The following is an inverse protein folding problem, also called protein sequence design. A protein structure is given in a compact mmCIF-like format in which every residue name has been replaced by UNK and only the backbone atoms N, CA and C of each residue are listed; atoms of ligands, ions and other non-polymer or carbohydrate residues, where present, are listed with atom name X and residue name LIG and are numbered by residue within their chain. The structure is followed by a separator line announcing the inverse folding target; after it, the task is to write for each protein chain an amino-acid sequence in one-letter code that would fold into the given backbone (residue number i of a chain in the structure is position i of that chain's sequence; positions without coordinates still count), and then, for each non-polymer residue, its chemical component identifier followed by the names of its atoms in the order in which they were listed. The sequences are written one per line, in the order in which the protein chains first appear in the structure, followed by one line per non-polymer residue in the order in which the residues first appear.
data_IF_496467952574
#
_entry.id   IF_496467952574
#
_cell.length_a   1.000
_cell.length_b   1.000
_cell.length_c   1.000
_cell.angle_alpha   90.00
_cell.angle_beta   90.00
_cell.angle_gamma   90.00
#
_symmetry.space_group_name_H-M   'P 1'
#
loop_
_entity.id
_entity.type
_entity.pdbx_description
1 polymer ?
#
# COMPACT_ATOMS: atom_id res chain seq x y z
N UNK A 1 12.54 5.76 -4.51
CA UNK A 1 13.87 5.83 -4.07
C UNK A 1 13.96 3.74 -3.57
N UNK A 2 15.19 3.50 -3.58
CA UNK A 2 15.37 2.18 -3.13
C UNK A 2 14.99 2.02 -1.73
N UNK A 3 15.24 3.15 -1.12
CA UNK A 3 14.78 2.65 0.44
C UNK A 3 13.14 2.75 0.38
N UNK A 4 12.73 3.58 0.26
CA UNK A 4 10.72 3.41 0.31
C UNK A 4 10.63 2.37 -0.32
N UNK A 5 11.12 1.83 -1.81
CA UNK A 5 10.82 0.89 -2.42
C UNK A 5 11.05 -0.42 -1.28
N UNK A 6 11.97 -0.94 -0.62
CA UNK A 6 12.50 -1.73 0.05
C UNK A 6 11.07 -1.80 1.38
N UNK A 7 10.87 -0.54 1.79
CA UNK A 7 10.41 -0.67 3.39
C UNK A 7 8.76 -1.58 2.50
N UNK A 8 8.45 -0.45 1.14
CA UNK A 8 6.83 -1.12 0.67
C UNK A 8 6.92 -2.39 0.60
N UNK A 9 7.88 -3.39 0.22
CA UNK A 9 7.84 -4.45 -0.49
C UNK A 9 8.29 -5.58 1.26
N UNK A 10 8.99 -4.91 2.36
CA UNK A 10 8.65 -5.78 3.65
C UNK A 10 7.33 -5.56 4.13
N UNK A 11 6.92 -4.65 4.01
CA UNK A 11 5.19 -4.46 4.66
C UNK A 11 4.70 -4.98 3.85
N UNK A 12 4.56 -5.37 2.43
CA UNK A 12 3.68 -6.35 2.16
C UNK A 12 3.98 -8.28 2.27
N UNK A 13 5.31 -7.91 2.54
CA UNK A 13 5.27 -9.38 2.71
C UNK A 13 4.51 -9.89 4.08
N UNK A 14 4.73 -8.74 5.22
CA UNK A 14 3.79 -9.16 6.09
C UNK A 14 2.08 -9.05 6.31
N UNK A 15 1.79 -8.75 5.12
CA UNK A 15 0.07 -8.40 4.56
C UNK A 15 0.17 -9.28 3.44
N UNK A 16 0.93 -10.25 3.20
CA UNK A 16 0.82 -11.19 1.89
C UNK A 16 -0.39 -12.08 2.22
N UNK A 17 -1.42 -11.89 3.18
CA UNK A 17 -2.63 -12.55 3.38
C UNK A 17 -3.77 -12.05 3.39
N UNK A 18 -3.63 -10.32 2.86
CA UNK A 18 -4.80 -9.72 2.31
C UNK A 18 -4.50 -9.01 0.96
N UNK A 19 -3.17 -8.91 0.60
CA UNK A 19 -2.73 -8.01 -0.57
C UNK A 19 -3.12 -8.99 -1.92
N UNK A 20 -3.86 -8.53 -2.84
CA UNK A 20 -4.27 -9.44 -3.68
C UNK A 20 -3.52 -9.16 -4.92
N UNK A 21 -3.43 -7.79 -4.96
CA UNK A 21 -2.24 -7.16 -6.32
C UNK A 21 -1.88 -6.43 -5.92
N UNK A 22 -0.55 -6.05 -6.42
CA UNK A 22 -0.16 -4.23 -6.18
C UNK A 22 0.51 -3.73 -7.82
N UNK A 23 0.17 -2.51 -7.82
CA UNK A 23 0.30 -2.17 -9.28
C UNK A 23 1.48 -0.36 -8.74
N UNK A 24 1.82 -0.30 -9.84
CA UNK A 24 2.83 0.56 -9.53
C UNK A 24 2.58 1.72 -11.02
N UNK A 25 2.58 2.79 -10.79
CA UNK A 25 2.43 3.85 -12.17
C UNK A 25 3.58 4.77 -12.57
N UNK A 26 4.32 5.26 -12.59
CA UNK A 26 5.01 6.49 -12.98
C UNK A 26 4.54 7.34 -13.32
N UNK A 27 4.18 8.57 -13.04
CA UNK A 27 3.87 9.17 -13.45
C UNK A 27 4.59 10.52 -14.17
N UNK A 28 5.72 10.82 -13.35
CA UNK A 28 6.84 11.43 -13.87
C UNK A 28 8.43 10.77 -13.11
N UNK A 29 9.10 12.00 -13.54
CA UNK A 29 10.62 11.33 -12.75
C UNK A 29 10.86 11.35 -10.80
N UNK A 30 9.71 11.97 -10.30
CA UNK A 30 9.24 12.46 -9.08
C UNK A 30 8.87 11.88 -8.59
N UNK A 31 7.39 11.44 -9.09
CA UNK A 31 6.52 10.69 -9.01
C UNK A 31 5.63 9.46 -9.09
N UNK A 32 5.61 8.52 -8.34
CA UNK A 32 4.97 7.11 -8.65
C UNK A 32 3.57 6.68 -8.26
N UNK A 33 2.69 6.74 -8.68
CA UNK A 33 1.36 6.12 -8.12
C UNK A 33 1.77 4.64 -7.77
N UNK A 34 1.12 4.07 -6.80
CA UNK A 34 1.04 2.89 -6.22
C UNK A 34 -0.25 2.16 -5.59
N UNK A 35 -0.34 1.21 -6.32
CA UNK A 35 -2.08 0.96 -6.46
C UNK A 35 -2.01 -0.22 -5.41
N UNK A 36 -2.83 -1.02 -4.82
CA UNK A 36 -2.72 -2.25 -4.13
C UNK A 36 -4.28 -2.99 -3.50
N UNK A 37 -4.44 -3.99 -4.59
CA UNK A 37 -5.85 -4.41 -4.17
C UNK A 37 -5.83 -5.10 -3.24
N UNK A 38 -6.82 -4.86 -2.04
CA UNK A 38 -7.24 -5.72 -0.80
C UNK A 38 -8.13 -6.22 -0.69
N UNK A 39 -8.16 -7.49 0.25
CA UNK A 39 -9.42 -8.18 0.76
C UNK A 39 -8.88 -8.67 2.32
N UNK A 40 -9.63 -8.37 3.22
CA UNK A 40 -9.43 -8.83 4.80
C UNK A 40 -10.60 -7.98 5.69
N UNK A 41 -10.15 -8.46 6.52
CA UNK A 41 -11.11 -7.41 7.71
C UNK A 41 -10.68 -5.97 7.48
N UNK A 42 -11.69 -4.98 8.07
CA UNK A 42 -11.61 -3.73 8.24
C UNK A 42 -10.02 -3.55 9.13
N UNK A 43 -10.17 -3.69 10.18
CA UNK A 43 -8.68 -3.78 11.06
C UNK A 43 -7.55 -4.33 10.48
N UNK A 44 -7.79 -5.51 10.07
CA UNK A 44 -6.31 -5.71 9.06
C UNK A 44 -6.07 -4.65 8.11
N UNK A 45 -6.86 -4.21 7.27
CA UNK A 45 -6.70 -3.41 6.20
C UNK A 45 -6.07 -2.13 6.44
N UNK A 46 -6.78 -1.52 7.41
CA UNK A 46 -6.67 -0.07 8.26
C UNK A 46 -5.15 -0.28 8.63
N UNK A 47 -4.99 -1.31 9.66
CA UNK A 47 -3.50 -1.61 9.92
C UNK A 47 -2.30 -1.32 8.66
N UNK A 48 -3.01 -1.93 7.61
CA UNK A 48 -1.87 -2.23 6.78
C UNK A 48 -1.46 -0.60 5.81
N UNK A 49 -2.94 -0.24 5.78
CA UNK A 49 -2.76 1.57 5.29
C UNK A 49 -1.73 2.64 6.09
N UNK A 50 -2.11 2.13 7.25
CA UNK A 50 -1.50 3.18 7.99
C UNK A 50 0.72 2.84 8.29
N UNK A 51 0.62 1.21 8.11
CA UNK A 51 1.93 1.23 7.85
C UNK A 51 2.85 1.86 6.48
N UNK A 52 1.79 1.85 5.38
CA UNK A 52 2.06 2.50 4.10
C UNK A 52 2.13 3.95 4.09
N UNK A 53 1.26 4.64 4.69
CA UNK A 53 1.14 6.11 4.83
C UNK A 53 2.65 6.28 5.82
N UNK A 54 2.89 5.88 6.81
CA UNK A 54 3.47 5.81 7.60
C UNK A 54 5.44 6.19 7.14
N UNK A 55 5.55 5.59 5.95
CA UNK A 55 6.82 5.55 5.31
C UNK A 55 7.04 6.80 5.31
N UNK A 56 8.22 7.45 5.63
CA UNK A 56 8.73 8.79 4.82
C UNK A 56 8.77 8.79 3.31
N UNK A 57 8.44 9.51 3.02
CA UNK A 57 8.42 10.13 1.58
C UNK A 57 7.14 9.73 0.55
N UNK A 58 5.82 9.14 1.53
CA UNK A 58 4.98 8.94 0.58
C UNK A 58 4.06 10.45 1.10
N UNK A 59 3.89 10.73 0.00
CA UNK A 59 2.77 12.18 0.15
C UNK A 59 1.75 12.09 0.59
N UNK A 60 0.99 11.11 -0.24
CA UNK A 60 -0.54 10.63 -0.08
C UNK A 60 -1.16 9.16 -0.32
N UNK A 61 -1.85 9.19 0.98
CA UNK A 61 -2.12 7.70 1.18
C UNK A 61 -3.86 7.58 1.53
N UNK A 62 -4.30 6.59 0.91
CA UNK A 62 -5.53 6.48 1.14
C UNK A 62 -6.47 5.47 0.55
N UNK A 63 -6.52 4.88 2.11
CA UNK A 63 -7.84 3.44 1.98
C UNK A 63 -9.22 3.39 1.57
N UNK A 64 -9.55 2.98 0.26
CA UNK A 64 -10.86 3.25 -0.13
C UNK A 64 -11.48 1.23 0.39
N UNK A 65 -12.82 1.71 0.78
CA UNK A 65 -13.15 -0.01 1.06
C UNK A 65 -14.30 0.13 0.95
N UNK A 66 -14.94 -1.07 0.76
CA UNK A 66 -15.98 -1.17 0.12
C UNK A 66 -16.45 -2.98 1.03
N UNK A 67 -17.94 -3.07 1.37
CA UNK A 67 -17.93 -4.37 1.49
C UNK A 67 -18.65 -4.94 0.60
N UNK A 68 -18.15 -6.56 0.86
CA UNK A 68 -18.63 -7.32 0.17
C UNK A 68 -19.77 -8.55 0.45
N UNK A 69 -20.84 -7.99 0.66
CA UNK A 69 -21.91 -8.51 1.03
C UNK A 69 -23.18 -8.73 0.36
#
# INVERSE_FOLDING_TARGET
KKAIASKIVGIEQDYQDVILSSSQYYINQHFCLHIETVMGTAHRLTELADKLTAIKGIKHGKLVMSRAD
#
